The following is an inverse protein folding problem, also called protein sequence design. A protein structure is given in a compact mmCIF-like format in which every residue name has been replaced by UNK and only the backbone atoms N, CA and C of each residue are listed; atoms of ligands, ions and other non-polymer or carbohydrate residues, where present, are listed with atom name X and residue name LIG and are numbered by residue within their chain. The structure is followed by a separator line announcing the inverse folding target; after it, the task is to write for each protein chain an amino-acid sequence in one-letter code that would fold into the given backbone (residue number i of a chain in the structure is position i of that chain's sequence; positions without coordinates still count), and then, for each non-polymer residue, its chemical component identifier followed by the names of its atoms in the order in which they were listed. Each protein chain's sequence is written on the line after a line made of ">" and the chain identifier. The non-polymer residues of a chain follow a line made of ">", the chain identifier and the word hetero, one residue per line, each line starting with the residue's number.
data_IF_497285936643
#
_entry.id   IF_497285936643
#
_cell.length_a   1.000
_cell.length_b   1.000
_cell.length_c   1.000
_cell.angle_alpha   90.00
_cell.angle_beta   90.00
_cell.angle_gamma   90.00
#
_symmetry.space_group_name_H-M   'P 1'
#
loop_
_entity.id
_entity.type
_entity.pdbx_description
1 polymer ?
#
# COMPACT_ATOMS: atom_id res chain seq x y z
N UNK A 1 -7.27 8.17 9.54
CA UNK A 1 -7.79 7.06 7.95
C UNK A 1 -6.70 7.00 7.95
N UNK A 2 -6.20 5.41 6.81
CA UNK A 2 -4.82 5.36 6.63
C UNK A 2 -5.55 5.47 5.19
N UNK A 3 -4.89 6.64 4.38
CA UNK A 3 -4.89 6.07 2.47
C UNK A 3 -4.32 4.87 2.44
N UNK A 4 -2.56 5.04 2.01
CA UNK A 4 -1.62 4.32 1.76
C UNK A 4 -0.91 3.16 3.01
N UNK A 5 -0.44 2.28 2.27
CA UNK A 5 0.25 1.25 3.36
C UNK A 5 1.26 0.65 2.18
N UNK A 6 2.25 0.33 2.73
CA UNK A 6 3.58 -0.50 1.88
C UNK A 6 4.22 -1.30 3.32
N UNK A 7 4.84 -2.67 3.05
CA UNK A 7 5.59 -3.22 3.85
C UNK A 7 6.95 -3.29 3.41
N UNK A 8 8.14 -2.88 4.12
CA UNK A 8 9.73 -3.27 4.07
C UNK A 8 9.97 -4.47 4.35
N UNK A 9 11.00 -4.76 3.71
CA UNK A 9 11.73 -6.16 3.53
C UNK A 9 12.39 -6.47 4.92
N UNK A 10 12.15 -5.66 6.56
CA UNK A 10 12.42 -5.68 7.46
C UNK A 10 11.31 -5.89 8.26
N UNK A 11 10.03 -5.93 7.67
CA UNK A 11 8.67 -6.00 8.57
C UNK A 11 8.30 -4.82 9.08
N UNK A 12 8.91 -4.01 9.08
CA UNK A 12 7.88 -2.61 9.01
C UNK A 12 6.86 -2.05 8.39
N UNK A 13 6.15 -1.44 8.26
CA UNK A 13 4.92 -0.58 7.52
C UNK A 13 5.23 0.97 7.68
N UNK A 14 4.66 1.20 6.02
CA UNK A 14 5.54 2.32 5.94
C UNK A 14 3.17 2.89 5.82
N UNK A 15 2.74 3.80 6.86
CA UNK A 15 1.67 4.48 6.63
C UNK A 15 1.66 5.69 6.05
N UNK A 16 0.64 6.30 5.45
CA UNK A 16 0.54 7.55 4.81
C UNK A 16 -1.20 8.23 5.57
N UNK A 17 -1.56 9.34 5.94
CA UNK A 17 -3.01 9.41 6.75
C UNK A 17 -3.40 10.32 5.40
N UNK A 18 -5.07 10.10 5.91
CA UNK A 18 -5.95 10.68 5.00
C UNK A 18 -6.34 12.43 5.77
N UNK A 19 -5.36 12.88 6.23
CA UNK A 19 -5.73 14.18 7.51
C UNK A 19 -4.06 14.26 8.34
N UNK A 20 -3.92 15.46 8.77
CA UNK A 20 -2.88 15.53 9.66
C UNK A 20 -3.50 14.93 10.87
N UNK A 21 -2.11 14.06 11.76
CA UNK A 21 -2.56 13.55 13.30
C UNK A 21 -1.58 13.71 14.26
N UNK A 22 -1.86 13.88 15.61
CA UNK A 22 -1.21 13.64 16.36
C UNK A 22 -0.82 12.36 17.02
N UNK A 23 0.84 11.76 16.77
CA UNK A 23 0.89 10.44 16.84
C UNK A 23 1.56 10.42 18.32
N UNK A 24 1.42 9.55 19.04
CA UNK A 24 1.63 9.54 20.53
C UNK A 24 3.44 8.93 20.19
N UNK A 25 4.56 9.73 20.72
CA UNK A 25 5.91 9.51 20.21
C UNK A 25 6.22 10.46 19.57
N UNK A 26 5.76 10.52 18.85
CA UNK A 26 6.11 11.39 17.26
C UNK A 26 5.78 13.07 17.25
N UNK A 27 4.54 13.04 17.96
CA UNK A 27 4.04 14.68 17.41
C UNK A 27 3.14 14.81 16.26
N UNK A 28 2.82 16.00 16.40
CA UNK A 28 2.13 16.44 14.10
C UNK A 28 2.57 15.51 13.12
N UNK A 29 1.58 14.66 12.72
CA UNK A 29 1.96 13.89 11.06
C UNK A 29 1.33 14.70 10.24
N UNK A 30 1.31 14.98 9.01
CA UNK A 30 0.76 15.72 8.15
C UNK A 30 0.16 14.98 7.31
N UNK A 31 -0.59 15.03 6.19
CA UNK A 31 -1.42 14.19 5.17
C UNK A 31 -0.44 14.27 4.07
N UNK A 32 0.53 14.89 4.13
CA UNK A 32 2.07 15.13 3.06
C UNK A 32 2.84 13.87 3.63
N UNK A 33 3.55 13.52 4.48
CA UNK A 33 4.30 12.39 5.50
C UNK A 33 3.58 11.09 5.63
N UNK A 34 5.35 10.58 5.40
CA UNK A 34 4.93 8.89 5.69
C UNK A 34 5.70 8.50 6.72
N UNK A 35 4.77 7.98 7.68
CA UNK A 35 4.96 7.18 8.91
C UNK A 35 5.32 6.03 8.82
N UNK A 36 6.51 5.46 9.66
CA UNK A 36 6.69 4.24 9.87
C UNK A 36 6.68 3.58 11.31
N UNK A 37 5.78 2.08 11.06
CA UNK A 37 5.34 1.58 12.00
C UNK A 37 7.02 -0.24 12.13
N UNK A 38 7.32 0.26 13.30
CA UNK A 38 8.40 -0.86 13.87
C UNK A 38 8.12 -1.48 15.10
N UNK A 39 7.11 -2.59 14.31
CA UNK A 39 6.90 -3.97 15.26
C UNK A 39 7.81 -4.43 15.97
N UNK A 40 8.14 -4.22 17.48
CA UNK A 40 7.98 -4.74 18.24
C UNK A 40 7.45 -6.38 19.26
N UNK A 41 6.56 -6.50 18.62
CA UNK A 41 5.63 -7.45 18.81
C UNK A 41 4.42 -7.43 17.78
N UNK A 42 3.90 -8.67 17.30
CA UNK A 42 2.85 -8.90 16.19
C UNK A 42 1.75 -9.58 16.82
N UNK A 43 0.79 -10.03 16.67
CA UNK A 43 -0.67 -10.73 17.27
C UNK A 43 -1.32 -10.03 17.83
N UNK A 44 -2.55 -10.79 18.55
CA UNK A 44 -3.26 -10.57 18.79
C UNK A 44 -3.03 -9.12 20.02
N UNK A 45 -1.86 -9.03 20.69
CA UNK A 45 -1.21 -7.34 21.26
C UNK A 45 -0.24 -7.32 20.39
N UNK A 46 -0.23 -6.12 19.62
CA UNK A 46 0.56 -5.83 18.27
C UNK A 46 1.21 -4.43 19.00
N UNK A 47 2.59 -4.62 19.47
CA UNK A 47 3.65 -3.46 19.63
C UNK A 47 4.58 -3.19 19.34
N UNK A 48 5.19 -1.47 19.46
CA UNK A 48 5.77 -0.65 18.12
C UNK A 48 6.17 0.60 18.94
N UNK A 49 7.04 1.12 17.69
CA UNK A 49 6.97 2.00 18.11
C UNK A 49 6.68 3.02 16.38
N UNK A 50 6.45 4.50 16.35
CA UNK A 50 6.64 4.74 15.19
C UNK A 50 7.44 5.87 14.80
N UNK A 51 8.00 6.26 13.74
CA UNK A 51 9.17 7.10 13.62
C UNK A 51 8.25 7.71 12.15
N UNK A 52 9.02 9.11 11.57
CA UNK A 52 8.74 9.84 10.67
C UNK A 52 9.45 9.08 9.76
N UNK A 53 9.09 8.41 8.48
CA UNK A 53 10.30 7.84 7.51
C UNK A 53 10.24 8.97 6.59
N UNK A 54 9.53 9.88 6.57
CA UNK A 54 9.65 10.86 5.02
C UNK A 54 8.75 12.24 5.42
N UNK A 55 9.22 13.43 5.38
CA UNK A 55 8.82 14.44 5.78
C UNK A 55 8.62 15.24 4.28
N UNK A 56 7.12 15.35 4.00
CA UNK A 56 6.67 16.04 2.77
C UNK A 56 6.74 17.78 2.55
N UNK A 57 6.85 18.09 3.41
CA UNK A 57 7.12 19.63 3.78
C UNK A 57 8.61 19.71 3.14
N UNK A 58 9.77 18.95 3.66
CA UNK A 58 10.93 19.63 3.23
C UNK A 58 11.69 19.17 2.22
N UNK A 59 10.29 18.48 0.99
CA UNK A 59 10.61 18.87 -0.22
C UNK A 59 9.51 18.91 -1.15
N UNK A 60 8.94 20.00 -0.75
CA UNK A 60 7.85 21.17 -1.67
C UNK A 60 6.53 20.46 -1.28
N UNK A 61 6.25 19.34 -0.81
CA UNK A 61 4.60 19.08 -0.20
C UNK A 61 4.09 19.65 0.70
N UNK A 62 3.47 20.95 -0.02
CA UNK A 62 2.94 21.86 1.12
C UNK A 62 1.82 22.73 1.05
N UNK A 63 0.97 22.20 0.08
CA UNK A 63 -0.43 22.20 -0.04
C UNK A 63 -1.38 21.40 0.22
N UNK A 64 -3.00 21.71 0.62
CA UNK A 64 -3.98 21.03 0.91
C UNK A 64 -4.41 19.57 0.31
N UNK A 65 -3.49 19.85 -1.40
CA UNK A 65 -3.88 18.95 -2.10
C UNK A 65 -2.56 17.84 -2.47
N UNK A 66 -1.72 17.94 -1.49
CA UNK A 66 -0.48 17.13 -1.78
C UNK A 66 -0.80 16.28 -0.98
N UNK A 67 -1.67 15.28 -0.01
CA UNK A 67 -1.93 14.44 0.65
C UNK A 67 -2.27 13.27 -0.04
N UNK A 68 -0.83 11.99 0.48
CA UNK A 68 -0.20 10.95 -0.19
C UNK A 68 -2.06 10.06 0.05
N UNK A 69 -2.07 9.44 -1.11
CA UNK A 69 -2.93 8.18 -1.22
C UNK A 69 -1.94 7.03 -1.49
N UNK A 70 -1.13 7.06 -2.04
CA UNK A 70 -0.08 6.12 -2.90
C UNK A 70 0.95 5.90 -2.29
N UNK A 71 1.74 4.76 -1.91
CA UNK A 71 2.70 4.80 -1.41
C UNK A 71 3.52 3.32 -1.85
N UNK A 72 4.32 3.01 -2.67
CA UNK A 72 5.57 2.09 -2.78
C UNK A 72 6.39 2.09 -2.58
N UNK A 73 7.77 1.40 -2.25
CA UNK A 73 8.88 0.82 -2.22
C UNK A 73 9.47 1.03 -3.69
N UNK A 74 10.63 1.14 -4.23
CA UNK A 74 11.03 0.23 -5.05
C UNK A 74 12.20 -0.36 -4.45
N UNK A 75 13.05 -1.23 -5.31
CA UNK A 75 14.11 -1.79 -4.96
C UNK A 75 15.31 -1.31 -4.91
N UNK A 76 15.44 0.02 -5.19
CA UNK A 76 16.46 0.41 -4.85
C UNK A 76 16.59 1.59 -3.56
N UNK A 77 15.27 1.73 -3.31
CA UNK A 77 14.67 2.45 -2.18
C UNK A 77 13.99 4.23 -2.18
N UNK A 78 14.01 4.36 -3.59
CA UNK A 78 13.15 5.21 -3.94
C UNK A 78 11.50 4.79 -3.84
N UNK A 79 11.13 5.81 -3.57
CA UNK A 79 9.21 6.03 -3.27
C UNK A 79 8.73 6.22 -4.64
N UNK A 80 7.18 5.43 -4.56
CA UNK A 80 6.62 5.98 -5.73
C UNK A 80 6.10 6.53 -4.83
N UNK A 81 4.84 7.84 -5.04
CA UNK A 81 3.93 8.32 -4.32
C UNK A 81 3.20 8.81 -5.43
N UNK A 82 2.03 9.05 -5.30
CA UNK A 82 0.77 9.77 -5.69
C UNK A 82 0.12 10.73 -4.67
N UNK A 83 -0.71 11.68 -4.94
CA UNK A 83 -1.33 12.77 -3.98
C UNK A 83 -2.84 13.18 -4.69
N UNK A 84 -3.60 13.24 -3.66
CA UNK A 84 -5.11 13.86 -4.11
C UNK A 84 -5.08 14.97 -5.40
N UNK A 85 -4.09 15.63 -5.34
CA UNK A 85 -3.82 16.57 -5.94
C UNK A 85 -2.46 16.74 -7.06
N UNK A 86 -2.07 17.48 -6.89
CA UNK A 86 -0.56 18.00 -7.62
C UNK A 86 0.76 17.76 -6.67
N UNK A 87 1.44 17.12 -7.52
CA UNK A 87 2.98 17.44 -6.68
C UNK A 87 3.12 18.54 -7.89
N UNK A 88 4.34 19.94 -7.70
CA UNK A 88 5.04 20.63 -7.91
C UNK A 88 6.27 20.87 -7.68
N UNK A 89 7.41 20.03 -7.82
CA UNK A 89 8.47 20.59 -7.80
C UNK A 89 9.44 20.68 -8.51
N UNK A 90 9.87 21.76 -8.99
CA UNK A 90 10.74 22.43 -9.83
C UNK A 90 9.99 23.00 -11.31
N UNK A 91 10.65 21.67 -12.02
CA UNK A 91 9.76 21.41 -13.71
C UNK A 91 9.37 19.99 -13.56
N UNK A 92 9.10 19.34 -12.27
CA UNK A 92 8.33 18.27 -12.03
C UNK A 92 6.96 18.57 -11.66
N UNK A 93 5.61 18.20 -12.53
CA UNK A 93 4.85 17.81 -12.03
C UNK A 93 3.99 16.75 -12.40
N UNK A 94 3.80 16.54 -11.49
CA UNK A 94 2.66 15.29 -11.22
C UNK A 94 1.23 15.58 -11.21
N UNK A 95 0.48 14.92 -11.76
CA UNK A 95 -1.53 15.74 -11.35
C UNK A 95 -1.65 14.31 -10.13
N UNK A 96 -2.60 14.22 -10.16
CA UNK A 96 -3.70 13.11 -9.22
C UNK A 96 -4.17 11.40 -10.02
N UNK A 97 -4.06 11.36 -11.27
CA UNK A 97 -3.95 10.60 -12.46
C UNK A 97 -2.23 9.62 -12.28
N UNK A 98 -1.32 10.55 -11.87
CA UNK A 98 0.45 10.11 -12.05
C UNK A 98 0.46 9.32 -11.17
N UNK A 99 1.52 8.78 -10.88
CA UNK A 99 2.84 8.47 -10.01
C UNK A 99 3.88 8.79 -9.90
N UNK A 100 4.33 9.50 -8.72
CA UNK A 100 5.45 10.45 -8.55
C UNK A 100 6.57 9.39 -8.31
N UNK A 101 7.60 9.58 -8.44
CA UNK A 101 9.10 9.06 -7.89
C UNK A 101 10.20 9.98 -7.49
N UNK A 102 10.11 9.74 -6.05
CA UNK A 102 10.84 10.13 -4.85
C UNK A 102 12.36 9.75 -4.59
N UNK A 103 13.22 9.96 -5.15
CA UNK A 103 14.69 9.54 -4.98
C UNK A 103 15.20 10.36 -3.95
N UNK A 104 15.79 9.46 -2.71
CA UNK A 104 15.78 10.02 -1.51
C UNK A 104 17.31 10.23 -1.93
N UNK A 105 17.88 11.51 -1.01
CA UNK A 105 19.01 11.42 -0.56
C UNK A 105 19.48 11.24 0.66
N UNK A 106 18.07 11.85 1.72
CA UNK A 106 18.07 11.66 3.37
C UNK A 106 16.19 11.46 3.49
N UNK A 107 16.05 10.76 4.18
CA UNK A 107 15.16 10.67 4.77
C UNK A 107 14.64 10.80 6.24
N UNK A 108 13.56 10.64 6.81
CA UNK A 108 13.32 11.08 8.02
C UNK A 108 12.90 12.88 8.54
N UNK A 109 13.41 12.98 9.44
CA UNK A 109 12.89 14.79 10.10
C UNK A 109 13.31 15.76 9.05
N UNK A 110 14.60 15.63 8.24
CA UNK A 110 15.40 15.73 7.19
C UNK A 110 15.55 15.04 5.88
N UNK A 111 14.20 15.51 5.32
CA UNK A 111 14.23 14.69 3.85
C UNK A 111 14.57 15.59 2.85
N UNK A 112 15.32 14.74 1.97
CA UNK A 112 15.92 15.24 1.03
C UNK A 112 16.03 14.46 -0.53
N UNK A 113 16.51 15.01 -1.31
CA UNK A 113 16.23 14.25 -3.00
C UNK A 113 15.15 14.87 -3.99
N UNK A 114 15.37 14.20 -5.01
CA UNK A 114 14.98 14.62 -6.29
C UNK A 114 13.34 13.82 -7.12
N UNK A 115 12.72 14.83 -7.24
CA UNK A 115 11.23 13.93 -8.06
C UNK A 115 11.80 13.78 -9.39
N UNK A 116 11.20 12.53 -10.08
CA UNK A 116 10.82 12.47 -11.73
C UNK A 116 9.28 11.99 -11.56
N UNK A 117 9.07 11.94 -12.66
CA UNK A 117 7.34 11.57 -13.01
C UNK A 117 7.84 9.51 -13.34
N UNK A 118 7.36 8.99 -12.68
CA UNK A 118 7.08 7.71 -12.89
C UNK A 118 6.29 6.96 -13.65
N UNK A 119 5.11 7.28 -13.88
CA UNK A 119 3.66 6.65 -14.40
C UNK A 119 2.84 8.23 -14.68
N UNK A 120 2.67 8.60 -15.95
CA UNK A 120 1.72 9.29 -16.65
C UNK A 120 0.38 9.05 -16.65
N UNK A 121 -0.63 9.05 -15.95
CA UNK A 121 -1.95 8.56 -16.29
C UNK A 121 -2.59 9.23 -17.46
N UNK A 122 -2.39 10.61 -17.81
CA UNK A 122 -2.57 10.97 -18.51
C UNK A 122 -2.58 10.35 -20.30
N UNK A 123 -0.86 9.85 -20.19
CA UNK A 123 -0.70 9.46 -21.80
C UNK A 123 -1.41 8.26 -21.88
N UNK A 124 -1.79 7.42 -20.71
CA UNK A 124 -2.79 6.34 -20.94
C UNK A 124 -4.33 6.39 -20.98
N UNK A 125 -4.95 7.65 -20.61
CA UNK A 125 -5.82 7.81 -21.03
C UNK A 125 -6.87 8.29 -19.25
N UNK A 126 -6.37 8.03 -18.71
CA UNK A 126 -6.57 8.38 -17.00
C UNK A 126 -6.71 9.78 -17.03
N UNK A 127 -7.86 10.88 -17.48
CA UNK A 127 -8.31 12.35 -17.54
C UNK A 127 -9.15 13.08 -16.91
N UNK A 128 -9.97 12.24 -16.15
CA UNK A 128 -11.12 12.68 -15.43
C UNK A 128 -11.08 12.85 -14.37
N UNK A 129 -11.74 13.83 -13.30
CA UNK A 129 -11.42 13.52 -11.79
C UNK A 129 -11.72 12.79 -11.23
N UNK A 130 -12.56 11.60 -11.85
CA UNK A 130 -12.66 10.22 -11.33
C UNK A 130 -11.32 8.79 -11.83
N UNK A 131 -10.38 9.75 -11.97
CA UNK A 131 -9.73 8.57 -12.85
C UNK A 131 -7.92 8.91 -11.90
N UNK A 132 -7.38 9.60 -10.95
CA UNK A 132 -7.04 9.61 -10.30
C UNK A 132 -6.65 8.43 -9.28
N UNK A 133 -5.70 8.00 -9.46
CA UNK A 133 -4.50 6.50 -9.25
C UNK A 133 -4.92 6.81 -7.80
N UNK A 134 -6.14 5.64 -7.10
CA UNK A 134 -6.72 5.08 -5.64
C UNK A 134 -5.84 4.50 -5.03
N UNK A 135 -4.96 3.24 -5.92
CA UNK A 135 -4.20 2.55 -5.09
C UNK A 135 -3.28 1.71 -5.90
N UNK A 136 -2.44 1.79 -5.45
CA UNK A 136 -1.28 1.13 -6.72
C UNK A 136 -0.34 0.22 -5.72
N UNK A 137 0.09 -0.97 -6.77
CA UNK A 137 1.08 -1.79 -6.38
C UNK A 137 2.48 -1.85 -7.44
N UNK A 138 3.51 -1.77 -7.40
CA UNK A 138 4.58 -2.32 -8.29
C UNK A 138 4.90 -3.15 -8.37
N UNK A 139 5.13 -4.75 -9.43
CA UNK A 139 5.91 -5.22 -9.40
C UNK A 139 7.12 -5.33 -10.44
N UNK A 140 7.91 -4.70 -9.96
CA UNK A 140 9.25 -4.91 -11.09
C UNK A 140 9.56 -6.18 -11.91
N UNK A 141 9.24 -7.13 -10.82
CA UNK A 141 9.74 -9.10 -11.22
C UNK A 141 8.73 -8.52 -12.60
N UNK A 142 7.62 -8.46 -12.69
CA UNK A 142 6.74 -9.28 -13.83
C UNK A 142 6.60 -7.54 -14.77
N UNK A 143 7.67 -6.69 -14.54
CA UNK A 143 7.07 -5.45 -14.99
C UNK A 143 5.33 -4.89 -14.99
N UNK A 144 5.11 -5.19 -14.30
CA UNK A 144 3.56 -4.95 -14.31
C UNK A 144 2.98 -4.05 -12.93
N UNK A 145 2.28 -2.93 -13.18
CA UNK A 145 1.49 -1.81 -11.95
C UNK A 145 0.32 -2.31 -12.34
N UNK A 146 -0.35 -2.82 -10.88
CA UNK A 146 -1.31 -3.14 -10.35
C UNK A 146 -2.21 -1.63 -9.93
N UNK A 147 -3.45 -1.73 -10.33
CA UNK A 147 -3.94 -0.06 -9.96
C UNK A 147 -5.56 -0.16 -9.53
N UNK A 148 -5.91 0.97 -8.97
CA UNK A 148 -7.38 1.05 -8.64
C UNK A 148 -7.37 2.61 -9.34
N UNK A 149 -8.83 3.26 -9.29
CA UNK A 149 -8.83 4.58 -9.58
C UNK A 149 -10.03 5.07 -8.12
N UNK A 150 -10.23 6.23 -8.45
CA UNK A 150 -11.10 6.85 -7.47
C UNK A 150 -12.62 6.59 -8.10
N UNK A 151 -12.97 6.63 -8.94
CA UNK A 151 -13.61 5.87 -9.35
C UNK A 151 -13.80 5.11 -11.05
N UNK A 152 -14.80 5.20 -12.02
CA UNK A 152 -14.72 4.91 -13.10
C UNK A 152 -13.61 5.35 -14.41
N UNK A 153 -12.93 4.48 -14.62
CA UNK A 153 -11.92 4.49 -15.35
C UNK A 153 -12.16 3.90 -16.79
N UNK A 154 -11.54 4.53 -17.71
CA UNK A 154 -12.01 3.77 -19.26
C UNK A 154 -10.42 4.34 -20.04
N UNK A 155 -9.51 3.16 -19.86
CA UNK A 155 -8.12 3.21 -20.68
C UNK A 155 -8.61 2.20 -21.93
N UNK A 156 -7.22 2.36 -22.88
CA UNK A 156 -7.22 1.83 -24.00
C UNK A 156 -8.12 0.21 -23.97
N UNK A 157 -8.61 -0.42 -24.08
CA UNK A 157 -9.25 -1.86 -23.99
C UNK A 157 -9.87 -1.98 -22.90
N UNK A 158 -9.60 -1.00 -21.79
CA UNK A 158 -10.41 -1.74 -20.50
C UNK A 158 -11.45 -0.47 -20.05
N UNK A 159 -12.03 -0.63 -19.32
CA UNK A 159 -13.10 0.35 -18.49
C UNK A 159 -13.13 -0.59 -17.26
N UNK A 160 -13.59 -0.16 -16.23
CA UNK A 160 -13.90 -0.40 -15.09
C UNK A 160 -14.47 0.76 -13.67
N UNK A 161 -14.38 0.18 -12.70
CA UNK A 161 -14.77 1.15 -11.58
C UNK A 161 -13.92 0.71 -10.36
N UNK A 162 -13.69 2.50 -9.62
CA UNK A 162 -13.12 2.11 -8.86
C UNK A 162 -12.89 1.22 -7.54
N UNK A 163 -13.78 -0.04 -7.24
CA UNK A 163 -13.65 -1.25 -6.64
C UNK A 163 -12.82 -2.14 -7.28
N UNK A 164 -12.60 -1.82 -8.41
CA UNK A 164 -11.59 -2.98 -9.42
C UNK A 164 -10.71 -2.75 -9.33
N UNK A 165 -9.43 -3.73 -9.68
CA UNK A 165 -7.87 -3.48 -9.64
C UNK A 165 -7.45 -4.14 -11.02
N UNK A 166 -7.20 -3.51 -11.69
CA UNK A 166 -7.04 -3.92 -13.17
C UNK A 166 -4.98 -3.43 -13.68
N UNK A 167 -4.24 -4.15 -14.55
CA UNK A 167 -3.12 -4.02 -14.78
C UNK A 167 -2.55 -3.01 -15.65
N UNK A 168 -1.49 -2.37 -15.48
CA UNK A 168 -1.01 -2.10 -16.77
C UNK A 168 0.44 -2.97 -16.60
N UNK A 169 0.58 -3.63 -17.96
CA UNK A 169 1.70 -4.57 -18.32
C UNK A 169 2.35 -3.15 -19.32
N UNK A 170 3.54 -2.59 -18.38
CA UNK A 170 4.18 -1.75 -18.60
C UNK A 170 4.94 -1.83 -19.91
N UNK A 171 5.07 -0.74 -21.25
CA UNK A 171 5.63 -0.76 -22.21
C UNK A 171 6.63 0.24 -22.30
N UNK A 172 5.88 1.36 -21.57
CA UNK A 172 6.98 2.85 -21.50
C UNK A 172 6.61 3.24 -20.00
N UNK A 173 7.50 4.07 -19.36
CA UNK A 173 7.26 5.00 -18.10
C UNK A 173 7.64 6.27 -17.88
N UNK A 174 7.69 7.09 -17.24
CA UNK A 174 7.19 8.35 -17.20
C UNK A 174 6.21 9.49 -18.58
N UNK A 175 6.82 10.56 -18.80
CA UNK A 175 5.53 11.68 -19.59
C UNK A 175 5.18 10.63 -20.76
N UNK A 176 5.74 9.65 -21.37
CA UNK A 176 5.15 9.26 -22.55
C UNK A 176 4.44 7.54 -22.27
N UNK A 177 4.09 7.41 -20.92
CA UNK A 177 3.53 6.24 -20.31
C UNK A 177 2.39 5.21 -21.42
N UNK A 178 3.03 4.24 -21.59
CA UNK A 178 2.44 3.20 -22.37
C UNK A 178 2.19 1.87 -21.49
N UNK A 179 0.64 1.18 -21.37
CA UNK A 179 0.26 -0.19 -21.28
C UNK A 179 -0.40 -0.77 -21.98
N UNK A 180 -0.57 -2.32 -21.91
CA UNK A 180 -1.28 -2.92 -22.17
C UNK A 180 -2.38 -3.51 -20.65
N UNK A 181 -3.52 -2.63 -21.14
CA UNK A 181 -4.48 -3.38 -20.03
C UNK A 181 -4.54 -4.75 -19.40
N UNK A 182 -5.34 -5.12 -18.55
CA UNK A 182 -5.76 -6.34 -18.56
C UNK A 182 -6.45 -6.06 -16.68
N UNK A 183 -7.75 -6.92 -16.81
CA UNK A 183 -8.53 -7.13 -15.65
C UNK A 183 -7.69 -7.75 -14.70
N UNK A 184 -7.19 -7.76 -13.46
CA UNK A 184 -6.96 -8.13 -12.40
C UNK A 184 -7.96 -9.06 -11.60
N UNK A 185 -8.49 -8.01 -10.61
CA UNK A 185 -9.76 -8.14 -9.90
C UNK A 185 -10.99 -7.41 -10.02
N UNK A 186 -12.49 -7.65 -10.40
CA UNK A 186 -13.32 -7.19 -10.57
C UNK A 186 -14.51 -7.07 -8.90
N UNK A 187 -14.33 -5.94 -8.23
CA UNK A 187 -14.61 -5.95 -6.59
C UNK A 187 -16.39 -6.39 -6.48
N UNK A 188 -16.84 -5.98 -7.76
CA UNK A 188 -18.87 -6.12 -8.07
C UNK A 188 -19.12 -7.78 -7.79
N UNK A 189 -17.88 -8.33 -8.48
CA UNK A 189 -18.13 -9.69 -8.91
C UNK A 189 -17.49 -10.73 -7.72
N UNK A 190 -17.07 -10.01 -6.42
CA UNK A 190 -16.80 -10.86 -5.32
C UNK A 190 -17.25 -9.93 -4.26
N UNK A 191 -18.75 -9.30 -4.65
CA UNK A 191 -19.32 -8.42 -3.26
C UNK A 191 -19.29 -7.46 -2.29
N UNK A 192 -17.83 -6.91 -2.94
CA UNK A 192 -17.34 -5.42 -2.00
C UNK A 192 -18.17 -4.34 -3.25
N UNK A 193 -19.24 -4.35 -3.78
CA UNK A 193 -20.44 -3.48 -3.87
C UNK A 193 -19.59 -2.52 -4.72
N UNK A 194 -20.05 -1.35 -3.77
CA UNK A 194 -19.61 0.41 -4.08
C UNK A 194 -18.44 1.04 -3.47
N UNK A 195 -17.60 -0.06 -2.91
CA UNK A 195 -16.81 0.09 -2.10
C UNK A 195 -15.41 0.73 -2.87
N UNK A 196 -14.72 1.71 -2.27
CA UNK A 196 -13.54 1.39 -3.14
C UNK A 196 -12.09 0.84 -2.59
N UNK A 197 -10.80 0.63 -3.00
CA UNK A 197 -9.80 0.16 -2.34
C UNK A 197 -8.69 1.53 -1.74
N UNK A 198 -8.69 1.70 -0.88
CA UNK A 198 -7.94 2.67 -0.06
C UNK A 198 -6.44 2.15 -0.12
N UNK A 199 -6.23 1.27 -0.27
CA UNK A 199 -5.01 0.75 0.10
C UNK A 199 -4.56 -0.71 -1.06
N UNK A 200 -3.26 -0.82 -1.28
CA UNK A 200 -3.03 -2.14 -2.36
C UNK A 200 -1.47 -2.43 -2.18
N UNK A 201 -1.52 -3.79 -1.70
CA UNK A 201 -0.49 -4.39 -1.17
C UNK A 201 -0.55 -5.80 -2.16
N UNK A 202 0.37 -6.44 -2.85
CA UNK A 202 0.63 -7.61 -3.67
C UNK A 202 2.16 -8.06 -3.00
N UNK A 203 1.78 -8.96 -2.27
CA UNK A 203 3.34 -10.24 -1.87
C UNK A 203 2.97 -11.02 -0.42
N UNK A 204 4.29 -11.46 0.14
CA UNK A 204 3.74 -12.23 1.86
C UNK A 204 4.13 -10.95 2.63
N UNK A 205 3.32 -11.07 3.17
CA UNK A 205 3.28 -9.83 4.64
C UNK A 205 3.84 -10.57 5.44
N UNK A 206 4.34 -9.68 6.72
CA UNK A 206 5.40 -10.40 8.30
C UNK A 206 5.20 -11.19 8.45
N UNK A 207 5.68 -12.58 8.58
CA UNK A 207 5.81 -13.42 9.12
C UNK A 207 5.08 -13.68 10.26
N UNK A 208 4.17 -13.76 11.30
CA UNK A 208 3.40 -13.50 12.42
C UNK A 208 4.72 -14.89 12.82
N UNK A 209 5.72 -14.72 13.77
CA UNK A 209 5.82 -15.63 15.03
C UNK A 209 5.54 -16.06 15.57
N UNK A 210 4.32 -16.85 16.17
CA UNK A 210 3.76 -16.70 17.43
C UNK A 210 4.43 -17.48 18.04
N UNK A 211 5.37 -16.93 18.98
CA UNK A 211 6.44 -17.93 19.91
C UNK A 211 5.41 -18.53 20.75
N UNK A 212 5.72 -20.10 20.63
CA UNK A 212 4.93 -21.24 21.52
C UNK A 212 5.19 -20.69 23.10
N UNK A 213 4.34 -20.07 23.49
CA UNK A 213 4.29 -19.87 25.45
C UNK A 213 5.28 -21.15 25.95
N UNK A 214 5.58 -20.85 26.66
CA UNK A 214 6.59 -22.36 26.67
C UNK A 214 5.09 -22.69 28.40
N UNK A 215 4.68 -23.29 28.27
CA UNK A 215 3.60 -23.70 29.14
C UNK A 215 4.13 -24.35 29.96
N UNK A 216 5.46 -24.36 31.30
CA UNK A 216 5.73 -24.48 32.04
C UNK A 216 4.85 -24.67 33.05
N UNK A 217 4.76 -27.13 32.89
CA UNK A 217 3.87 -27.85 33.60
C UNK A 217 3.81 -27.49 34.90
N UNK A 218 2.62 -27.05 35.26
CA UNK A 218 2.55 -27.17 36.91
C UNK A 218 0.99 -27.44 36.83
N UNK A 219 0.36 -28.48 36.91
CA UNK A 219 -0.91 -29.20 37.17
C UNK A 219 -1.21 -28.76 38.46
N UNK A 220 -2.19 -27.85 39.10
CA UNK A 220 -3.33 -28.52 40.03
C UNK A 220 -4.58 -27.83 39.67
N UNK A 221 -5.74 -28.08 39.68
CA UNK A 221 -6.29 -27.58 39.67
C UNK A 221 -7.88 -26.54 38.80
N UNK A 222 -8.60 -27.34 37.49
CA UNK A 222 -9.52 -27.64 37.30
C UNK A 222 -10.59 -26.29 36.15
N UNK A 223 -10.68 -27.11 35.33
CA UNK A 223 -12.01 -27.48 34.51
C UNK A 223 -11.87 -27.23 32.58
N UNK A 224 -12.90 -28.33 32.45
CA UNK A 224 -13.19 -28.65 30.61
C UNK A 224 -13.23 -27.29 30.05
N UNK A 225 -12.57 -26.58 29.09
CA UNK A 225 -13.21 -26.33 27.68
C UNK A 225 -12.34 -27.23 26.90
N UNK A 226 -13.30 -27.78 25.72
CA UNK A 226 -13.36 -28.30 24.25
C UNK A 226 -11.84 -27.82 24.09
N UNK A 227 -10.73 -29.08 23.56
CA UNK A 227 -10.05 -28.91 23.24
C UNK A 227 -10.69 -29.31 21.48
N UNK A 228 -9.62 -28.76 20.57
CA UNK A 228 -9.14 -29.51 19.76
C UNK A 228 -8.76 -28.38 18.19
N UNK A 229 -8.10 -27.28 18.28
CA UNK A 229 -7.50 -26.19 17.39
C UNK A 229 -6.31 -27.85 17.11
N UNK A 230 -6.58 -28.14 16.12
CA UNK A 230 -5.86 -29.27 15.04
C UNK A 230 -4.91 -28.08 13.93
N UNK A 231 -3.54 -28.24 14.13
CA UNK A 231 -2.88 -27.56 13.33
C UNK A 231 -3.18 -28.01 12.20
N UNK A 232 -3.98 -27.90 11.09
CA UNK A 232 -4.03 -28.26 9.85
C UNK A 232 -3.25 -27.04 8.97
N UNK A 233 -1.78 -27.38 8.89
CA UNK A 233 -1.70 -27.43 7.57
C UNK A 233 -2.02 -27.62 6.92
N UNK A 234 -2.90 -27.03 5.64
CA UNK A 234 -3.49 -27.27 4.71
C UNK A 234 -2.76 -28.02 3.70
N UNK A 235 -3.27 -29.26 3.62
CA UNK A 235 -2.37 -30.21 2.48
C UNK A 235 -3.16 -30.59 1.46
N UNK A 236 -3.23 -30.65 0.02
CA UNK A 236 -3.50 -30.80 -0.85
C UNK A 236 -4.27 -32.09 -0.94
N UNK A 237 -5.15 -33.12 -1.75
CA UNK A 237 -5.41 -34.87 -2.10
C UNK A 237 -3.84 -35.26 -2.11
N UNK A 238 -2.89 -34.33 -2.25
CA UNK A 238 -1.61 -35.44 -2.61
C UNK A 238 -0.56 -35.20 -1.26
N UNK A 239 -1.13 -34.26 -0.35
CA UNK A 239 0.25 -34.18 0.79
C UNK A 239 1.12 -33.50 0.66
N UNK A 240 0.76 -32.44 -0.36
CA UNK A 240 1.61 -30.95 -0.89
C UNK A 240 1.32 -30.06 0.54
N UNK A 241 2.31 -29.57 0.85
CA UNK A 241 1.77 -28.15 1.63
C UNK A 241 1.49 -26.58 0.50
N UNK A 242 0.25 -26.62 0.81
CA UNK A 242 -0.24 -25.29 0.17
C UNK A 242 0.57 -24.20 0.02
N UNK A 243 1.30 -23.66 -0.59
CA UNK A 243 1.58 -22.62 -1.00
C UNK A 243 0.47 -22.00 -0.99
N UNK A 244 0.11 -20.91 0.15
CA UNK A 244 -1.16 -19.70 -0.09
C UNK A 244 -0.85 -18.81 -1.36
N UNK A 245 -1.48 -19.00 -2.39
CA UNK A 245 -1.55 -18.45 -3.45
C UNK A 245 -1.77 -17.05 -3.21
N UNK A 246 -1.82 -15.74 -3.73
CA UNK A 246 -1.56 -14.71 -3.60
C UNK A 246 -3.30 -14.09 -2.89
N UNK A 247 -3.01 -13.69 -1.83
CA UNK A 247 -4.07 -13.51 -1.03
C UNK A 247 -3.90 -11.75 -1.23
N UNK A 248 -5.41 -11.29 -1.31
CA UNK A 248 -5.85 -9.97 -1.65
C UNK A 248 -6.41 -9.83 0.06
N UNK A 249 -5.08 -9.21 0.62
CA UNK A 249 -6.05 -8.25 1.88
C UNK A 249 -6.70 -7.20 1.90
N UNK A 250 -7.88 -7.21 1.85
CA UNK A 250 -8.71 -5.78 2.01
C UNK A 250 -8.50 -5.12 3.63
N UNK A 251 -8.14 -4.11 4.29
CA UNK A 251 -8.44 -4.14 5.33
C UNK A 251 -10.18 -3.38 5.38
N UNK A 252 -10.67 -3.91 5.41
CA UNK A 252 -12.22 -3.81 5.66
C UNK A 252 -12.36 -3.46 7.72
N UNK A 253 -12.13 -2.15 7.78
CA UNK A 253 -12.62 -1.47 9.17
C UNK A 253 -13.73 -1.34 9.14
N UNK A 254 -14.27 -2.72 9.85
CA UNK A 254 -16.15 -2.57 10.40
C UNK A 254 -16.01 -1.51 11.82
N UNK A 255 -16.61 -0.58 11.93
CA UNK A 255 -16.87 0.31 12.88
C UNK A 255 -18.08 -0.21 13.68
#
# INVERSE_FOLDING_TARGET
>A
DVNGFTFLNDGSLLLTLNQPATISGLGLVDDSDIMRFIPSSLGETTAGRFELYFDGSDVGLETNGEDIDVINVLADGSLLISTLGNIRHGSIISKDEDLARFIPTSLGNNTSGSWELYFDGSAVALTTAYEDVWAAHVDNANNQIYLSTRGVFDVSGLAGKGGDIFICNVNALGTRTACRFSMFWQGNAYGFGSELIDGLYLGTGPRISIAAASMADSEEDAIELYDEVDDDILEDENGEELILDQQIFLPIMIR
#
